data_IF_161709156240
#
_entry.id   IF_161709156240
#
_cell.length_a   1.000
_cell.length_b   1.000
_cell.length_c   1.000
_cell.angle_alpha   90.00
_cell.angle_beta   90.00
_cell.angle_gamma   90.00
#
_symmetry.space_group_name_H-M   'P 1'
#
loop_
_entity.id
_entity.type
_entity.pdbx_description
1 polymer ?
#
# COMPACT_ATOMS: atom_id res chain seq x y z
N UNK A 1 -18.30 -2.37 -3.59
CA UNK A 1 -17.67 -1.30 -2.44
C UNK A 1 -16.29 -0.74 -3.46
N UNK A 2 -15.94 0.40 -3.70
CA UNK A 2 -15.00 1.03 -4.71
C UNK A 2 -13.62 0.68 -4.07
N UNK A 3 -12.55 0.61 -5.21
CA UNK A 3 -11.56 -0.14 -5.31
C UNK A 3 -10.90 0.70 -5.99
N UNK A 4 -9.76 0.33 -5.93
CA UNK A 4 -8.21 0.83 -6.85
C UNK A 4 -8.23 -0.42 -8.21
N UNK A 5 -8.24 -0.20 -9.15
CA UNK A 5 -8.44 -1.19 -10.64
C UNK A 5 -7.58 -0.83 -11.16
N UNK A 6 -6.71 0.11 -11.18
CA UNK A 6 -5.73 0.51 -12.37
C UNK A 6 -4.34 -0.33 -12.18
N UNK A 7 -3.57 0.14 -12.96
CA UNK A 7 -2.37 -0.89 -12.74
C UNK A 7 -1.33 -0.59 -11.31
N UNK A 8 -1.72 -1.84 -10.62
CA UNK A 8 -0.90 -1.61 -9.22
C UNK A 8 0.56 -1.96 -8.48
N UNK A 9 1.30 -2.10 -10.37
CA UNK A 9 2.80 -1.71 -10.12
C UNK A 9 3.35 -0.58 -10.68
N UNK A 10 2.10 0.37 -10.68
CA UNK A 10 2.54 1.54 -11.19
C UNK A 10 2.77 1.83 -9.31
N UNK A 11 1.66 1.61 -8.48
CA UNK A 11 1.43 2.07 -7.13
C UNK A 11 3.05 1.92 -6.43
N UNK A 12 3.14 0.57 -6.63
CA UNK A 12 4.62 -0.03 -6.30
C UNK A 12 6.22 1.05 -6.57
N UNK A 13 5.67 1.16 -7.75
CA UNK A 13 7.46 2.36 -8.42
C UNK A 13 7.02 3.38 -8.04
N UNK A 14 5.54 4.00 -7.49
CA UNK A 14 5.45 5.26 -7.14
C UNK A 14 6.25 5.52 -5.66
N UNK A 15 5.86 4.19 -4.50
CA UNK A 15 5.86 4.34 -3.21
C UNK A 15 7.87 4.05 -3.71
N UNK A 16 8.12 2.93 -4.99
CA UNK A 16 10.11 3.05 -4.33
C UNK A 16 10.35 1.65 -3.93
N UNK A 17 9.09 0.92 -3.26
CA UNK A 17 9.25 -0.25 -2.68
C UNK A 17 8.35 -1.53 -3.08
N UNK A 18 8.98 -2.91 -2.65
CA UNK A 18 7.93 -3.77 -3.87
C UNK A 18 6.26 -4.22 -2.46
N UNK A 19 5.41 -3.54 -2.65
CA UNK A 19 3.86 -4.06 -1.50
C UNK A 19 3.61 -5.31 -2.27
N UNK A 20 4.09 -6.30 -3.04
CA UNK A 20 3.40 -7.46 -3.39
C UNK A 20 2.11 -7.66 -3.66
N UNK A 21 1.64 -6.30 -4.33
CA UNK A 21 0.29 -6.71 -4.64
C UNK A 21 0.02 -7.53 -5.78
N UNK A 22 0.63 -8.03 -6.43
CA UNK A 22 0.85 -8.99 -7.11
C UNK A 22 1.41 -10.28 -7.19
N UNK A 23 0.87 -11.29 -6.20
CA UNK A 23 1.44 -12.37 -5.63
C UNK A 23 3.36 -12.73 -5.85
N UNK A 24 2.84 -14.37 -6.62
CA UNK A 24 3.79 -14.81 -7.15
C UNK A 24 4.42 -13.87 -8.30
N UNK A 25 4.00 -13.16 -8.38
CA UNK A 25 4.46 -12.22 -9.88
C UNK A 25 5.39 -11.34 -9.47
N UNK A 26 5.57 -10.38 -8.44
CA UNK A 26 6.44 -9.77 -7.25
C UNK A 26 7.72 -10.36 -7.01
N UNK A 27 7.65 -11.89 -6.80
CA UNK A 27 8.58 -12.56 -6.62
C UNK A 27 9.62 -12.99 -7.48
N UNK A 28 9.02 -12.77 -8.65
CA UNK A 28 9.82 -12.84 -10.00
C UNK A 28 10.71 -11.58 -10.61
N UNK A 29 12.10 -11.73 -11.64
CA UNK A 29 12.20 -10.67 -11.86
C UNK A 29 11.13 -9.92 -12.76
N UNK A 30 9.83 -10.27 -13.31
CA UNK A 30 9.44 -9.37 -14.02
C UNK A 30 8.88 -8.16 -13.00
N UNK A 31 9.03 -8.43 -12.25
CA UNK A 31 8.82 -7.23 -11.70
C UNK A 31 8.74 -6.16 -12.15
N UNK A 32 8.04 -4.63 -11.72
CA UNK A 32 8.10 -3.74 -12.55
C UNK A 32 9.13 -2.59 -11.38
N UNK A 33 9.11 -2.74 -9.92
CA UNK A 33 9.92 -2.19 -9.59
C UNK A 33 11.51 -2.76 -9.55
N UNK A 34 11.83 -4.02 -10.26
CA UNK A 34 13.28 -4.17 -10.01
C UNK A 34 14.02 -3.83 -11.61
N UNK A 35 12.68 -3.79 -12.45
CA UNK A 35 13.17 -3.46 -13.99
C UNK A 35 13.13 -2.06 -14.10
N UNK A 36 12.52 -1.39 -13.15
CA UNK A 36 12.12 -0.07 -13.83
C UNK A 36 12.02 0.90 -11.86
N UNK A 37 13.34 1.07 -11.63
CA UNK A 37 13.69 1.98 -10.19
C UNK A 37 12.98 2.87 -10.31
N UNK A 38 12.89 3.93 -11.58
CA UNK A 38 12.41 5.61 -11.44
C UNK A 38 10.73 5.70 -11.33
N UNK A 39 10.36 6.38 -10.34
CA UNK A 39 9.05 6.88 -10.17
C UNK A 39 7.93 7.02 -11.81
N UNK A 40 7.01 6.34 -12.01
CA UNK A 40 6.12 6.62 -12.76
C UNK A 40 5.95 7.80 -13.50
N UNK A 41 5.97 8.11 -15.07
CA UNK A 41 5.65 9.52 -15.80
C UNK A 41 7.24 9.40 -16.66
N UNK A 42 6.55 10.66 -17.27
CA UNK A 42 7.76 11.32 -18.36
C UNK A 42 8.95 12.11 -17.72
N UNK A 43 8.29 12.64 -16.82
CA UNK A 43 9.63 13.62 -16.39
C UNK A 43 10.02 13.17 -15.40
N UNK A 44 11.54 12.53 -15.77
CA UNK A 44 12.92 12.68 -14.10
C UNK A 44 12.89 13.85 -13.85
N UNK A 45 12.12 14.36 -12.78
CA UNK A 45 12.03 15.35 -11.78
C UNK A 45 13.55 15.27 -10.79
N UNK A 46 14.56 15.79 -11.04
CA UNK A 46 15.27 16.45 -10.15
C UNK A 46 15.18 15.52 -8.60
N UNK A 47 15.84 15.04 -8.11
CA UNK A 47 15.21 15.09 -6.79
C UNK A 47 15.45 15.65 -5.91
N UNK A 48 14.44 16.57 -5.91
CA UNK A 48 13.82 17.69 -4.88
C UNK A 48 13.92 16.93 -3.33
N UNK A 49 14.88 17.92 -2.19
CA UNK A 49 14.79 16.72 -1.17
C UNK A 49 13.33 17.25 -0.53
N UNK A 50 12.99 16.01 0.27
CA UNK A 50 11.80 15.52 0.26
C UNK A 50 11.54 16.44 1.97
N UNK A 51 10.40 16.81 2.17
CA UNK A 51 9.83 17.72 3.10
C UNK A 51 9.38 16.58 4.23
N UNK A 52 9.23 16.96 5.85
CA UNK A 52 8.73 16.09 6.26
C UNK A 52 7.16 15.99 6.31
N UNK A 53 6.39 16.55 5.68
CA UNK A 53 4.93 16.69 5.16
C UNK A 53 5.06 15.29 3.98
N UNK A 54 6.04 15.11 3.23
CA UNK A 54 6.15 14.57 2.51
C UNK A 54 6.83 12.93 2.55
N UNK A 55 7.20 13.07 3.50
CA UNK A 55 7.86 11.77 4.23
C UNK A 55 6.27 11.13 4.97
N UNK A 56 6.11 11.88 5.79
CA UNK A 56 4.66 11.75 6.80
C UNK A 56 3.39 10.69 5.53
N UNK A 57 3.16 11.60 4.31
CA UNK A 57 2.28 11.22 2.90
C UNK A 57 3.01 9.97 2.84
N UNK A 58 3.93 9.57 2.33
CA UNK A 58 4.32 8.51 1.62
C UNK A 58 4.31 7.22 2.83
N UNK A 59 4.43 7.69 3.92
CA UNK A 59 3.71 6.12 4.50
C UNK A 59 3.04 5.88 4.73
N UNK A 60 2.06 6.70 4.64
CA UNK A 60 0.45 6.81 4.77
C UNK A 60 -0.30 6.13 3.71
N UNK A 61 0.56 6.33 2.53
CA UNK A 61 0.39 6.15 1.30
C UNK A 61 0.75 4.80 1.07
N UNK A 62 2.04 4.27 1.95
CA UNK A 62 2.75 3.35 1.69
C UNK A 62 2.00 1.90 2.26
N UNK A 63 1.09 2.41 3.71
CA UNK A 63 0.29 1.32 4.38
C UNK A 63 -0.90 1.33 3.69
N UNK A 64 -1.73 2.35 3.33
CA UNK A 64 -3.21 2.09 2.03
C UNK A 64 -3.18 1.59 1.37
N UNK A 65 -1.67 1.69 0.80
CA UNK A 65 -1.37 0.23 -0.31
C UNK A 65 -1.25 -1.00 -0.30
N UNK A 66 -0.82 -0.66 0.96
CA UNK A 66 -0.70 -2.81 0.98
C UNK A 66 -1.29 -3.46 1.59
N UNK A 67 -2.27 -2.51 2.27
CA UNK A 67 -3.53 -3.41 2.80
C UNK A 67 -4.81 -2.82 1.76
N UNK A 68 -4.61 -2.06 0.49
CA UNK A 68 -5.49 -2.55 -0.55
C UNK A 68 -6.60 -1.21 0.23
N UNK A 69 -6.87 -0.49 0.79
CA UNK A 69 -7.85 0.21 1.22
C UNK A 69 -7.66 1.69 0.29
N UNK A 70 -9.07 1.97 0.80
CA UNK A 70 -9.83 3.45 0.25
C UNK A 70 -9.06 4.75 1.22
N UNK A 71 -8.93 5.79 0.64
CA UNK A 71 -8.36 6.74 2.21
C UNK A 71 -9.62 7.07 2.72
N UNK A 72 -10.96 6.99 2.54
CA UNK A 72 -12.05 7.81 3.61
C UNK A 72 -11.59 6.09 4.67
N UNK A 73 -11.66 4.74 4.64
CA UNK A 73 -11.93 3.73 5.37
C UNK A 73 -10.41 4.02 5.99
N UNK A 74 -9.51 4.25 5.03
CA UNK A 74 -8.19 4.25 5.72
C UNK A 74 -8.26 5.31 7.15
N UNK A 75 -8.86 6.54 7.33
CA UNK A 75 -9.28 7.75 7.80
C UNK A 75 -10.07 7.10 9.15
N UNK A 76 -11.00 6.69 8.75
CA UNK A 76 -12.05 5.98 9.81
C UNK A 76 -11.07 5.04 10.83
N UNK A 77 -9.97 4.01 9.96
CA UNK A 77 -9.64 3.30 11.34
C UNK A 77 -8.70 4.55 12.40
N UNK A 78 -8.04 5.02 11.42
CA UNK A 78 -7.21 5.74 11.95
C UNK A 78 -7.83 6.74 13.42
N UNK A 79 -9.14 7.56 13.12
CA UNK A 79 -9.70 8.08 14.10
C UNK A 79 -10.20 6.69 14.88
N UNK A 80 -10.38 5.76 15.24
CA UNK A 80 -10.98 4.95 16.00
C UNK A 80 -9.85 4.21 16.93
N UNK A 81 -8.81 4.11 16.23
CA UNK A 81 -7.04 4.48 16.75
C UNK A 81 -6.90 5.60 17.78
N UNK A 82 -7.21 6.63 16.91
CA UNK A 82 -6.89 7.81 18.15
C UNK A 82 -7.67 7.58 18.90
N UNK A 83 -8.89 7.22 19.21
CA UNK A 83 -9.92 7.15 20.05
C UNK A 83 -9.70 6.25 21.54
N UNK A 84 -8.94 4.96 21.04
CA UNK A 84 -8.53 3.87 21.95
C UNK A 84 -7.35 4.41 22.95
N UNK A 85 -6.96 3.91 23.77
CA UNK A 85 -5.89 4.03 24.93
C UNK A 85 -4.79 3.18 24.31
N UNK A 86 -3.32 3.74 24.39
CA UNK A 86 -2.40 2.63 23.90
C UNK A 86 -1.76 3.44 22.83
N UNK A 87 -0.95 3.01 21.76
CA UNK A 87 0.20 3.37 21.04
C UNK A 87 -0.64 3.67 19.44
N UNK A 88 -1.18 4.62 19.16
CA UNK A 88 -2.06 5.00 17.88
C UNK A 88 -1.58 4.17 16.42
N UNK A 89 -0.51 4.30 16.17
CA UNK A 89 0.18 3.19 15.07
C UNK A 89 0.29 2.02 15.73
N UNK A 90 0.62 1.40 16.78
CA UNK A 90 -0.35 0.03 16.43
C UNK A 90 -1.60 -1.17 16.53
N UNK A 91 -2.23 0.08 17.44
CA UNK A 91 -3.83 0.05 17.01
C UNK A 91 -4.64 -0.08 15.43
N UNK A 92 -3.85 0.96 14.80
CA UNK A 92 -4.21 1.13 13.80
C UNK A 92 -3.76 0.08 12.63
N UNK A 93 -2.47 -0.63 12.81
CA UNK A 93 -2.09 -1.59 12.07
C UNK A 93 -2.99 -3.06 12.45
N UNK A 94 -3.24 -3.16 13.61
CA UNK A 94 -4.20 -4.38 14.28
C UNK A 94 -5.56 -3.95 13.76
N UNK A 95 -6.32 -3.29 13.55
CA UNK A 95 -7.78 -3.02 12.51
C UNK A 95 -7.03 -2.99 10.78
N UNK A 96 -6.04 -2.71 10.37
CA UNK A 96 -5.84 -3.11 9.32
C UNK A 96 -5.62 -4.75 9.39
N UNK A 97 -4.99 -5.40 9.83
CA UNK A 97 -4.49 -6.95 10.19
C UNK A 97 -5.44 -7.53 10.05
N UNK A 98 -6.96 -7.18 11.06
CA UNK A 98 -7.98 -7.91 11.62
C UNK A 98 -8.58 -7.81 10.65
N UNK A 99 -9.07 -7.15 9.31
CA UNK A 99 -10.04 -6.96 8.47
C UNK A 99 -9.81 -8.58 7.17
N UNK A 100 -11.01 -8.80 7.29
CA UNK A 100 -10.76 -10.61 6.73
C UNK A 100 -10.57 -10.69 5.20
N UNK A 101 -10.33 -9.76 4.56
CA UNK A 101 -9.69 -9.23 2.90
C UNK A 101 -8.32 -9.84 3.68
N UNK A 102 -7.68 -9.60 4.55
CA UNK A 102 -6.02 -9.39 4.55
C UNK A 102 -6.02 -10.52 5.22
N UNK A 103 -6.68 -11.37 6.34
CA UNK A 103 -7.02 -12.28 6.74
C UNK A 103 -6.73 -13.71 6.31
N UNK A 104 -7.19 -13.38 4.92
CA UNK A 104 -7.84 -14.41 4.15
C UNK A 104 -6.40 -14.71 2.83
N UNK A 105 -5.65 -13.48 3.24
CA UNK A 105 -4.84 -13.19 2.66
C UNK A 105 -3.47 -14.00 2.95
N UNK A 106 -3.27 -13.14 4.26
CA UNK A 106 -2.27 -14.02 5.50
C UNK A 106 -2.73 -15.58 5.27
N UNK A 107 -3.76 -15.91 5.43
CA UNK A 107 -4.10 -17.73 5.16
C UNK A 107 -3.76 -18.09 3.91
N UNK A 108 -2.60 -17.78 3.37
CA UNK A 108 -2.55 -18.06 1.86
C UNK A 108 -3.40 -18.54 0.96
N UNK A 109 -4.98 -17.94 1.53
CA UNK A 109 -6.00 -18.51 0.47
C UNK A 109 -6.19 -18.01 -0.77
N UNK A 110 -5.39 -16.69 -0.90
CA UNK A 110 -5.24 -15.76 -1.80
C UNK A 110 -4.31 -15.62 -2.77
N UNK A 111 -3.70 -14.98 -3.28
CA UNK A 111 -2.43 -14.47 -3.63
C UNK A 111 -1.66 -12.94 -3.39
N UNK A 112 -2.81 -12.38 -3.44
CA UNK A 112 -2.90 -11.00 -2.87
C UNK A 112 -4.25 -10.40 -1.98
N UNK A 113 -4.15 -9.23 -1.78
CA UNK A 113 -5.08 -8.73 -0.90
C UNK A 113 -6.23 -7.93 -1.66
N UNK A 114 -5.15 -7.15 -3.14
CA UNK A 114 -6.03 -6.82 -4.42
C UNK A 114 -6.52 -7.93 -5.28
N UNK A 115 -7.54 -8.37 -5.92
CA UNK A 115 -8.17 -9.07 -7.05
C UNK A 115 -7.37 -9.02 -7.88
N UNK A 116 -6.59 -9.68 -8.63
CA UNK A 116 -6.14 -8.77 -9.98
C UNK A 116 -7.86 -8.57 -10.89
N UNK A 117 -7.54 -7.11 -11.27
CA UNK A 117 -8.20 -6.76 -12.56
C UNK A 117 -7.09 -7.43 -13.82
N UNK A 118 -7.71 -8.02 -14.43
CA UNK A 118 -6.79 -8.83 -15.51
C UNK A 118 -5.94 -7.65 -16.40
#
# INVERSE_FOLDING_TARGET
MARYTDASCRQCRRIGEKLFLKGERCYTPRCAVERRKNPPGDRSLKRRRASDWSLQLREKQKARFSYGVLERQFRKYFDLARERPGVTGDILLQYLERRLDNVVYRLAFAGSVSREGS
#
